data_IF_811361506691
#
_entry.id   IF_811361506691
#
_cell.length_a   1.000
_cell.length_b   1.000
_cell.length_c   1.000
_cell.angle_alpha   90.00
_cell.angle_beta   90.00
_cell.angle_gamma   90.00
#
_symmetry.space_group_name_H-M   'P 1'
#
loop_
_entity.id
_entity.type
_entity.pdbx_description
1 polymer ?
#
# COMPACT_ATOMS: atom_id res chain seq x y z
N UNK A 1 16.68 -13.08 18.56
CA UNK A 1 16.16 -13.20 17.75
C UNK A 1 14.89 -12.47 17.42
N UNK A 2 13.94 -12.44 18.61
CA UNK A 2 12.88 -11.50 18.80
C UNK A 2 13.35 -10.16 18.42
N UNK A 3 13.77 -9.55 19.07
CA UNK A 3 14.67 -8.15 18.32
C UNK A 3 14.74 -8.09 16.75
N UNK A 4 15.31 -9.18 16.27
CA UNK A 4 15.67 -9.12 14.60
C UNK A 4 14.10 -9.18 14.24
N UNK A 5 13.30 -9.66 14.47
CA UNK A 5 11.79 -9.87 13.72
C UNK A 5 11.30 -8.33 13.96
N UNK A 6 11.17 -8.19 15.07
CA UNK A 6 11.10 -6.42 15.87
C UNK A 6 11.16 -5.56 14.96
N UNK A 7 12.33 -5.82 14.67
CA UNK A 7 13.46 -4.46 13.43
C UNK A 7 13.02 -4.57 12.25
N UNK A 8 12.78 -6.04 11.72
CA UNK A 8 12.26 -6.14 10.75
C UNK A 8 10.96 -5.92 10.50
N UNK A 9 10.03 -5.99 11.39
CA UNK A 9 8.47 -5.62 11.18
C UNK A 9 8.18 -3.77 11.69
N UNK A 10 9.16 -3.57 11.63
CA UNK A 10 9.46 -2.01 11.93
C UNK A 10 9.81 -1.65 10.78
N UNK A 11 10.96 -2.29 10.47
CA UNK A 11 11.29 -1.50 8.56
C UNK A 11 10.17 -1.95 7.21
N UNK A 12 9.42 -2.95 7.80
CA UNK A 12 8.48 -3.37 6.64
C UNK A 12 7.47 -2.13 6.85
N UNK A 13 7.05 -1.48 7.97
CA UNK A 13 5.80 -0.28 8.21
C UNK A 13 6.65 0.73 7.46
N UNK A 14 7.31 0.97 7.66
CA UNK A 14 8.43 1.87 7.02
C UNK A 14 8.86 1.98 5.37
N UNK A 15 8.50 1.00 4.87
CA UNK A 15 9.15 0.89 3.42
C UNK A 15 8.13 1.30 2.49
N UNK A 16 8.71 2.35 1.90
CA UNK A 16 7.42 2.87 0.96
C UNK A 16 7.56 2.41 -0.56
N UNK A 17 6.88 2.43 -1.12
CA UNK A 17 7.14 1.86 -2.58
C UNK A 17 5.94 3.00 -3.76
N UNK A 18 6.76 3.16 -4.37
CA UNK A 18 6.37 4.09 -5.31
C UNK A 18 6.27 3.68 -6.95
N UNK A 19 5.01 3.53 -7.43
CA UNK A 19 4.17 3.65 -9.13
C UNK A 19 4.34 4.85 -9.79
N UNK A 20 5.28 5.13 -10.62
CA UNK A 20 4.88 6.63 -11.25
C UNK A 20 4.23 6.67 -12.64
N UNK A 21 3.90 5.27 -12.96
CA UNK A 21 2.56 5.10 -14.14
C UNK A 21 1.67 3.82 -13.87
N UNK A 22 0.96 4.45 -12.76
CA UNK A 22 0.38 3.43 -11.80
C UNK A 22 -0.55 2.15 -12.89
N UNK A 23 -1.37 3.13 -13.68
CA UNK A 23 -2.22 2.36 -14.63
C UNK A 23 -3.39 2.00 -13.46
N UNK A 24 -4.13 0.40 -13.86
CA UNK A 24 -4.41 0.12 -13.17
C UNK A 24 -4.55 -0.49 -11.76
N UNK A 25 -3.25 -0.27 -11.17
CA UNK A 25 -2.19 -0.68 -10.22
C UNK A 25 -1.92 -1.89 -9.66
N UNK A 26 -2.04 -2.81 -10.81
CA UNK A 26 -1.31 -4.09 -11.09
C UNK A 26 0.04 -4.43 -10.12
N UNK A 27 1.11 -3.52 -10.03
CA UNK A 27 1.91 -3.72 -9.53
C UNK A 27 1.89 -2.82 -7.70
N UNK A 28 1.51 -2.39 -7.66
CA UNK A 28 0.75 -1.78 -6.38
C UNK A 28 -0.06 -3.01 -5.52
N UNK A 29 -0.80 -4.15 -6.27
CA UNK A 29 -1.88 -4.51 -5.58
C UNK A 29 -0.23 -6.06 -5.26
N UNK A 30 0.70 -6.24 -6.56
CA UNK A 30 1.50 -7.42 -5.88
C UNK A 30 2.32 -6.97 -4.97
N UNK A 31 2.13 -5.53 -4.65
CA UNK A 31 3.10 -4.99 -3.50
C UNK A 31 2.84 -5.01 -2.46
N UNK A 32 1.50 -4.83 -2.42
CA UNK A 32 0.51 -5.14 -1.06
C UNK A 32 0.55 -6.47 -0.84
N UNK A 33 0.52 -7.58 -1.48
CA UNK A 33 0.32 -8.75 -1.42
C UNK A 33 1.39 -9.24 -0.41
N UNK A 34 2.65 -8.79 -1.48
CA UNK A 34 4.08 -9.17 -0.57
C UNK A 34 3.77 -8.60 0.67
N UNK A 35 3.80 -7.28 1.34
CA UNK A 35 3.65 -6.92 2.37
C UNK A 35 2.86 -7.53 3.43
N UNK A 36 1.63 -8.26 3.32
CA UNK A 36 0.58 -9.06 3.60
C UNK A 36 1.86 -10.32 4.39
N UNK A 37 1.96 -10.87 3.03
CA UNK A 37 2.78 -12.04 3.41
C UNK A 37 3.92 -11.93 4.61
N UNK A 38 4.55 -10.78 4.16
CA UNK A 38 5.65 -10.56 5.11
C UNK A 38 4.90 -10.17 6.25
N UNK A 39 4.43 -9.82 6.63
CA UNK A 39 3.97 -9.27 7.97
C UNK A 39 3.26 -10.59 8.43
N UNK A 40 2.69 -11.30 7.95
CA UNK A 40 2.16 -12.78 8.46
C UNK A 40 3.02 -13.54 8.56
N UNK A 41 4.60 -13.86 7.94
CA UNK A 41 5.19 -14.46 8.03
C UNK A 41 6.22 -14.20 9.49
N UNK A 42 6.40 -13.04 9.72
CA UNK A 42 6.55 -12.38 11.08
C UNK A 42 6.17 -12.54 12.34
N UNK A 43 4.90 -12.58 11.68
CA UNK A 43 3.34 -13.09 12.82
C UNK A 43 3.75 -14.05 13.67
N UNK A 44 3.68 -15.36 12.43
CA UNK A 44 4.04 -16.75 12.77
C UNK A 44 5.54 -17.11 13.42
N UNK A 45 6.41 -16.46 12.66
CA UNK A 45 7.97 -16.66 13.60
C UNK A 45 7.56 -16.29 15.03
N UNK A 46 7.51 -15.19 14.89
CA UNK A 46 6.86 -14.57 16.79
C UNK A 46 6.81 -15.52 17.39
N UNK A 47 5.01 -15.95 17.11
CA UNK A 47 4.10 -16.75 17.63
C UNK A 47 4.86 -17.99 17.99
N UNK A 48 6.16 -18.31 17.16
CA UNK A 48 5.92 -19.85 16.92
C UNK A 48 7.47 -19.71 18.13
N UNK A 49 7.98 -18.97 18.11
CA UNK A 49 9.27 -18.81 19.30
C UNK A 49 8.36 -18.14 20.84
N UNK A 50 7.31 -17.62 20.61
CA UNK A 50 6.99 -17.16 22.09
C UNK A 50 5.94 -18.18 22.56
N UNK A 51 5.88 -19.52 22.14
CA UNK A 51 4.57 -20.52 22.28
C UNK A 51 2.91 -19.91 22.42
N UNK A 52 2.54 -18.99 21.65
CA UNK A 52 1.44 -18.21 21.77
C UNK A 52 0.61 -18.32 20.59
N UNK A 53 -0.59 -18.10 20.67
CA UNK A 53 -1.52 -18.36 19.68
C UNK A 53 -1.43 -17.35 18.72
N UNK A 54 -1.30 -17.32 17.02
CA UNK A 54 -1.51 -16.48 16.17
C UNK A 54 -2.26 -15.37 15.88
N UNK A 55 -1.62 -14.07 16.47
CA UNK A 55 -2.62 -13.12 16.37
C UNK A 55 -2.61 -11.98 15.03
N UNK A 56 -3.40 -12.58 14.17
CA UNK A 56 -3.04 -11.38 12.93
C UNK A 56 -3.58 -9.98 12.66
N UNK A 57 -2.96 -8.78 13.32
CA UNK A 57 -3.19 -7.30 13.38
C UNK A 57 -3.84 -7.37 11.77
N UNK A 58 -5.03 -6.12 11.83
CA UNK A 58 -5.65 -5.01 10.64
C UNK A 58 -3.96 -4.71 10.12
N UNK A 59 -3.42 -5.31 9.42
CA UNK A 59 -2.36 -4.71 8.67
C UNK A 59 -1.95 -4.56 7.22
N UNK A 60 -3.27 -5.02 6.80
CA UNK A 60 -3.48 -4.34 4.91
C UNK A 60 -3.82 -2.75 5.18
N UNK A 61 -4.38 -2.17 6.13
CA UNK A 61 -4.95 -0.69 6.06
C UNK A 61 -3.70 -0.20 6.84
N UNK A 62 -2.37 -0.52 7.18
CA UNK A 62 -1.65 0.33 7.53
C UNK A 62 -0.55 0.10 6.24
N UNK A 63 -0.35 -0.93 5.62
CA UNK A 63 0.04 -0.63 3.96
C UNK A 63 -0.39 0.01 3.40
N UNK A 64 -2.08 0.36 3.38
CA UNK A 64 -1.88 1.07 2.28
C UNK A 64 -2.11 2.45 2.50
N UNK A 65 -2.18 2.84 3.55
CA UNK A 65 -2.04 4.23 4.36
C UNK A 65 -0.71 4.61 4.58
N UNK A 66 0.58 3.68 4.44
CA UNK A 66 1.76 4.23 4.98
C UNK A 66 2.79 3.79 3.37
N UNK A 67 2.48 2.73 3.10
CA UNK A 67 3.60 2.25 1.76
C UNK A 67 3.20 2.34 0.90
N UNK A 68 1.93 2.58 0.16
CA UNK A 68 2.38 2.41 -1.13
C UNK A 68 1.82 3.80 -1.88
N UNK A 69 2.12 4.18 -3.04
CA UNK A 69 2.32 5.37 -3.26
C UNK A 69 2.24 5.22 -5.01
N UNK A 70 1.17 6.31 -5.78
CA UNK A 70 1.12 5.59 -7.36
C UNK A 70 0.86 6.76 -7.98
N UNK A 71 1.04 7.30 -9.06
CA UNK A 71 0.68 8.25 -10.02
C UNK A 71 -0.20 7.73 -11.74
N UNK A 72 -1.08 8.14 -11.91
CA UNK A 72 -1.41 8.02 -13.33
C UNK A 72 -1.88 9.31 -13.84
N UNK A 73 -1.36 9.18 -15.27
CA UNK A 73 -2.03 10.76 -16.06
C UNK A 73 -4.09 10.32 -16.49
N UNK A 74 -4.18 9.02 -16.98
CA UNK A 74 -5.56 8.68 -16.50
C UNK A 74 -6.08 8.74 -15.60
N UNK A 75 -7.33 9.61 -15.55
CA UNK A 75 -8.15 9.59 -14.23
C UNK A 75 -8.96 8.23 -14.26
N UNK A 76 -9.28 7.38 -14.80
CA UNK A 76 -10.16 6.66 -15.05
C UNK A 76 -9.05 5.17 -14.32
N UNK A 77 -7.69 5.17 -14.79
CA UNK A 77 -6.55 4.21 -14.65
C UNK A 77 -6.49 4.53 -12.80
N UNK A 78 -6.21 5.50 -12.24
CA UNK A 78 -6.40 5.99 -10.97
C UNK A 78 -7.73 5.72 -10.27
N UNK A 79 -8.71 5.56 -10.60
CA UNK A 79 -9.86 5.57 -10.17
C UNK A 79 -9.88 3.40 -9.82
N UNK A 80 -9.90 2.76 -11.04
CA UNK A 80 -9.34 1.20 -11.11
C UNK A 80 -8.46 1.18 -10.12
N UNK A 81 -7.27 1.61 -9.82
CA UNK A 81 -6.25 1.00 -9.38
C UNK A 81 -6.72 1.52 -7.50
N UNK A 82 -7.37 2.33 -7.68
CA UNK A 82 -8.18 2.70 -5.65
C UNK A 82 -8.88 1.86 -5.75
N UNK A 83 -9.71 1.36 -6.90
CA UNK A 83 -11.06 0.22 -6.55
C UNK A 83 -10.71 -0.64 -6.56
N UNK A 84 -9.44 -1.59 -6.90
CA UNK A 84 -8.62 -2.65 -6.90
C UNK A 84 -7.88 -2.94 -5.55
N UNK A 85 -7.20 -2.13 -4.99
CA UNK A 85 -6.75 -1.68 -3.80
C UNK A 85 -7.53 -1.83 -2.68
N UNK A 86 -8.89 -0.97 -2.90
CA UNK A 86 -9.87 -1.21 -1.36
C UNK A 86 -10.18 -2.86 -1.49
N UNK A 87 -10.67 -3.73 -2.70
CA UNK A 87 -11.42 -4.47 -2.99
C UNK A 87 -10.34 -5.79 -2.37
N UNK A 88 -9.49 -5.66 -2.11
CA UNK A 88 -8.15 -6.34 -1.42
C UNK A 88 -8.14 -6.55 -0.02
N UNK A 89 -8.89 -5.21 0.30
CA UNK A 89 -8.88 -4.94 1.49
C UNK A 89 -10.07 -4.64 2.08
N UNK A 90 -10.91 -4.84 1.73
CA UNK A 90 -12.03 -4.30 2.06
C UNK A 90 -12.79 -5.89 3.34
N UNK A 91 -13.05 -4.76 4.18
CA UNK A 91 -13.59 -5.45 5.55
C UNK A 91 -15.05 -4.63 5.95
N UNK A 92 -15.91 -5.51 6.08
CA UNK A 92 -17.39 -5.01 6.64
C UNK A 92 -17.45 -4.00 7.23
N UNK A 93 -18.02 -2.84 6.43
CA UNK A 93 -18.23 -1.46 7.83
C UNK A 93 -17.15 -0.23 7.44
N UNK A 94 -16.07 -1.01 6.12
CA UNK A 94 -15.31 0.19 5.67
C UNK A 94 -15.77 1.17 4.93
N UNK A 95 -15.24 2.62 4.96
CA UNK A 95 -15.55 3.35 4.03
C UNK A 95 -14.47 3.44 2.99
N UNK A 96 -14.58 3.64 1.53
CA UNK A 96 -13.39 3.98 0.26
C UNK A 96 -12.30 5.10 0.71
N UNK A 97 -12.72 6.31 1.22
CA UNK A 97 -11.97 7.67 1.39
C UNK A 97 -10.63 7.65 2.10
N UNK A 98 -10.37 6.80 3.09
CA UNK A 98 -9.00 6.72 3.36
C UNK A 98 -7.79 6.14 2.12
N UNK A 99 -8.16 5.54 1.17
CA UNK A 99 -6.93 5.10 -0.03
C UNK A 99 -6.65 6.06 -1.05
N UNK A 100 -8.03 7.27 -1.19
CA UNK A 100 -7.62 8.23 -2.07
C UNK A 100 -6.46 8.64 -2.04
N UNK A 101 -5.88 9.21 -0.91
CA UNK A 101 -4.56 10.02 -0.71
C UNK A 101 -3.41 9.25 -1.09
N UNK A 102 -3.21 8.61 -1.92
CA UNK A 102 -1.71 8.24 -1.93
C UNK A 102 -1.39 7.61 -3.68
N UNK A 103 -3.09 7.22 -4.14
CA UNK A 103 -2.64 7.22 -5.72
C UNK A 103 -3.89 8.21 -6.20
N UNK A 104 -3.10 9.48 -6.95
CA UNK A 104 -2.88 10.39 -7.84
C UNK A 104 -3.53 10.61 -9.18
N UNK A 105 -4.28 11.30 -9.33
CA UNK A 105 -4.26 11.30 -11.05
C UNK A 105 -3.58 12.92 -11.63
N UNK A 106 -2.24 12.53 -12.12
CA UNK A 106 -1.41 13.21 -12.44
C UNK A 106 -0.10 13.16 -13.47
N UNK A 107 0.62 13.84 -13.83
CA UNK A 107 1.88 13.88 -15.03
C UNK A 107 3.41 13.25 -13.65
N UNK A 108 3.38 12.13 -14.31
CA UNK A 108 5.04 11.85 -13.42
C UNK A 108 6.08 12.40 -13.80
N UNK A 109 5.79 13.20 -14.85
CA UNK A 109 7.30 13.77 -15.76
C UNK A 109 7.36 15.24 -15.23
N UNK A 110 6.41 16.05 -15.24
CA UNK A 110 5.82 17.16 -15.58
C UNK A 110 5.51 18.17 -14.28
N UNK A 111 6.04 19.08 -13.17
CA UNK A 111 5.61 19.07 -12.05
C UNK A 111 5.44 20.62 -12.59
N UNK A 112 5.66 21.55 -13.65
CA UNK A 112 5.46 22.46 -13.99
C UNK A 112 3.46 23.00 -14.36
N UNK A 113 2.70 23.47 -13.84
CA UNK A 113 1.69 24.14 -13.96
C UNK A 113 1.64 24.41 -15.67
N UNK A 114 1.70 25.42 -16.27
CA UNK A 114 2.07 26.31 -17.15
C UNK A 114 2.18 25.09 -18.41
N UNK A 115 2.88 24.08 -18.30
CA UNK A 115 2.82 22.89 -19.26
C UNK A 115 1.97 21.81 -19.00
N UNK A 116 1.84 21.19 -17.49
CA UNK A 116 0.48 20.33 -17.41
C UNK A 116 -0.62 20.23 -16.89
N UNK A 117 -0.79 21.60 -16.57
CA UNK A 117 -2.25 22.02 -16.31
C UNK A 117 -2.42 21.13 -14.88
N UNK A 118 -3.97 21.27 -14.57
CA UNK A 118 -4.26 20.41 -13.44
C UNK A 118 -3.46 18.75 -13.25
N UNK A 119 -3.03 18.86 -14.20
CA UNK A 119 -1.80 17.29 -14.00
C UNK A 119 -0.65 17.28 -13.83
N UNK A 120 -0.09 18.99 -13.42
CA UNK A 120 1.17 19.40 -12.42
C UNK A 120 1.29 18.47 -11.46
N UNK A 121 2.01 17.33 -11.03
CA UNK A 121 2.34 16.52 -10.13
C UNK A 121 3.93 16.13 -9.62
#
# INVERSE_FOLDING_TARGET
>A
LLAKLDKYREWLLKLTICDPACGSGAFLNQALEFLIDEHTYVDELQAKLLDQPLVIPDIENQILENNLFGVDINEESVEIAKLSLWLRTAQKGRKLTSLNNHIKCGNSLIDDPEVAGDKAF
#
